data_IF_877435219459
#
_entry.id   IF_877435219459
#
_cell.length_a   1.000
_cell.length_b   1.000
_cell.length_c   1.000
_cell.angle_alpha   90.00
_cell.angle_beta   90.00
_cell.angle_gamma   90.00
#
_symmetry.space_group_name_H-M   'P 1'
#
loop_
_entity.id
_entity.type
_entity.pdbx_description
1 polymer ?
#
# COMPACT_ATOMS: atom_id res chain seq x y z
N UNK A 1 -10.68 -6.06 2.41
CA UNK A 1 -10.13 -7.48 1.34
C UNK A 1 -9.23 -8.45 2.29
N UNK A 2 -8.22 -8.40 2.47
CA UNK A 2 -7.19 -9.27 3.03
C UNK A 2 -7.67 -10.00 4.83
N UNK A 3 -8.18 -9.06 5.37
CA UNK A 3 -9.09 -9.51 6.90
C UNK A 3 -9.79 -10.60 6.13
N UNK A 4 -10.93 -10.06 5.31
CA UNK A 4 -12.36 -10.51 5.07
C UNK A 4 -11.53 -11.95 4.37
N UNK A 5 -10.79 -11.99 3.61
CA UNK A 5 -9.94 -13.26 2.88
C UNK A 5 -9.76 -14.13 3.89
N UNK A 6 -8.54 -13.75 4.42
CA UNK A 6 -8.02 -14.47 5.47
C UNK A 6 -9.07 -14.94 6.74
N UNK A 7 -9.98 -14.50 7.28
CA UNK A 7 -10.88 -15.40 8.16
C UNK A 7 -11.65 -16.22 7.47
N UNK A 8 -12.02 -16.22 5.96
CA UNK A 8 -12.97 -16.81 5.03
C UNK A 8 -12.07 -18.20 5.49
N UNK A 9 -10.96 -18.07 5.19
CA UNK A 9 -9.77 -19.31 4.81
C UNK A 9 -9.42 -20.11 6.16
N UNK A 10 -9.71 -19.36 7.06
CA UNK A 10 -9.48 -19.78 8.43
C UNK A 10 -10.34 -20.58 8.83
N UNK A 11 -11.72 -20.06 8.32
CA UNK A 11 -13.42 -20.80 9.14
C UNK A 11 -13.78 -21.61 8.12
N UNK A 12 -13.33 -21.83 6.63
CA UNK A 12 -13.53 -22.63 5.42
C UNK A 12 -14.81 -21.72 5.22
N UNK A 13 -14.89 -20.67 4.88
CA UNK A 13 -16.49 -19.90 4.55
C UNK A 13 -16.16 -19.34 3.12
N UNK A 14 -16.41 -20.01 1.78
CA UNK A 14 -15.74 -19.71 0.84
C UNK A 14 -16.46 -18.24 0.26
N UNK A 15 -17.63 -17.81 0.76
CA UNK A 15 -18.13 -16.43 0.17
C UNK A 15 -17.32 -15.36 1.09
N UNK A 16 -16.78 -15.32 2.25
CA UNK A 16 -16.14 -14.00 2.63
C UNK A 16 -15.21 -14.21 1.74
N UNK A 17 -13.87 -15.83 1.00
CA UNK A 17 -12.74 -15.45 0.55
C UNK A 17 -13.50 -14.39 -0.98
N UNK A 18 -14.51 -14.85 -1.49
CA UNK A 18 -14.69 -14.02 -2.97
C UNK A 18 -15.16 -12.49 -2.81
N UNK A 19 -15.46 -12.62 -1.61
CA UNK A 19 -16.26 -10.91 -1.37
C UNK A 19 -14.62 -10.42 -0.86
N UNK A 20 -13.52 -11.03 -0.08
CA UNK A 20 -12.53 -10.78 0.10
C UNK A 20 -11.59 -10.28 -1.37
N UNK A 21 -11.95 -11.11 -1.91
CA UNK A 21 -11.26 -11.60 -3.48
C UNK A 21 -12.04 -9.88 -4.27
N UNK A 22 -12.71 -9.74 -4.46
CA UNK A 22 -13.49 -8.57 -4.86
C UNK A 22 -13.13 -7.01 -4.39
N UNK A 23 -12.99 -7.42 -3.11
CA UNK A 23 -12.36 -5.91 -2.13
C UNK A 23 -10.99 -5.51 -2.47
N UNK A 24 -10.02 -6.81 -2.60
CA UNK A 24 -8.78 -6.98 -3.15
C UNK A 24 -8.50 -6.15 -4.60
N UNK A 25 -9.10 -6.80 -5.70
CA UNK A 25 -9.02 -5.97 -6.81
C UNK A 25 -9.85 -4.71 -6.95
N UNK A 26 -10.33 -4.26 -6.24
CA UNK A 26 -10.71 -2.87 -6.27
C UNK A 26 -9.75 -1.86 -5.65
N UNK A 27 -8.68 -2.41 -5.47
CA UNK A 27 -7.69 -1.39 -3.98
C UNK A 27 -7.19 -0.33 -4.97
N UNK A 28 -6.82 -0.56 -6.25
CA UNK A 28 -5.87 0.33 -7.44
C UNK A 28 -7.52 1.72 -7.32
N UNK A 29 -8.68 1.26 -8.06
CA UNK A 29 -9.49 1.94 -8.26
C UNK A 29 -9.73 2.81 -6.68
N UNK A 30 -10.00 2.45 -5.78
CA UNK A 30 -10.55 2.76 -4.27
C UNK A 30 -9.87 3.95 -3.69
N UNK A 31 -7.96 3.86 -4.31
CA UNK A 31 -7.17 4.67 -3.89
C UNK A 31 -7.06 5.89 -4.93
N UNK A 32 -7.60 5.30 -5.99
CA UNK A 32 -7.36 6.52 -7.08
C UNK A 32 -8.74 7.22 -6.86
N UNK A 33 -9.78 7.11 -7.04
CA UNK A 33 -11.00 7.61 -6.24
C UNK A 33 -10.87 8.40 -5.07
N UNK A 34 -9.97 8.13 -4.04
CA UNK A 34 -9.56 8.96 -3.02
C UNK A 34 -8.66 10.14 -3.11
N UNK A 35 -7.37 10.09 -3.74
CA UNK A 35 -6.83 10.62 -4.58
C UNK A 35 -8.18 12.02 -5.31
N UNK A 36 -8.61 11.33 -6.37
CA UNK A 36 -9.62 12.44 -6.69
C UNK A 36 -10.53 13.48 -6.13
N UNK A 37 -10.61 13.00 -5.06
CA UNK A 37 -11.66 13.58 -3.93
C UNK A 37 -10.96 14.39 -2.85
N UNK A 38 -9.61 14.30 -2.77
CA UNK A 38 -8.96 15.02 -2.23
C UNK A 38 -8.40 16.08 -2.66
N UNK A 39 -7.96 15.63 -4.66
CA UNK A 39 -8.15 17.35 -5.61
C UNK A 39 -9.19 17.76 -6.20
N UNK A 40 -10.20 17.01 -5.62
CA UNK A 40 -11.54 17.95 -5.60
C UNK A 40 -11.67 17.78 -7.16
N UNK A 41 -11.93 16.56 -7.74
CA UNK A 41 -11.94 16.43 -9.81
C UNK A 41 -13.55 16.59 -9.58
N UNK A 42 -13.64 16.98 -10.68
CA UNK A 42 -14.98 16.52 -11.31
C UNK A 42 -15.57 15.26 -11.28
N UNK A 43 -16.83 15.21 -11.27
CA UNK A 43 -17.48 13.97 -11.34
C UNK A 43 -16.72 13.48 -12.48
N UNK A 44 -17.14 13.43 -13.90
CA UNK A 44 -16.67 12.68 -14.96
C UNK A 44 -15.04 12.41 -14.86
N UNK A 45 -14.19 13.46 -14.13
CA UNK A 45 -12.65 13.12 -13.98
C UNK A 45 -12.81 11.68 -12.83
N UNK A 46 -13.16 12.08 -11.78
CA UNK A 46 -13.19 11.72 -10.52
C UNK A 46 -13.46 9.79 -10.70
N UNK A 47 -14.46 9.54 -11.51
CA UNK A 47 -14.84 8.03 -11.65
C UNK A 47 -14.10 7.59 -13.05
N UNK A 48 -13.40 8.37 -13.89
CA UNK A 48 -12.39 7.83 -14.71
C UNK A 48 -11.33 7.35 -14.01
N UNK A 49 -10.83 7.80 -12.82
CA UNK A 49 -9.76 7.73 -12.61
C UNK A 49 -9.86 6.30 -11.74
N UNK A 50 -10.75 5.13 -11.68
CA UNK A 50 -10.94 4.08 -11.07
C UNK A 50 -10.21 3.21 -11.95
N UNK A 51 -10.41 3.15 -13.43
CA UNK A 51 -10.06 2.65 -14.24
C UNK A 51 -8.12 2.59 -14.15
N UNK A 52 -8.00 4.19 -14.47
CA UNK A 52 -6.55 4.22 -14.05
C UNK A 52 -5.56 4.04 -12.98
N UNK A 53 -6.53 3.69 -11.49
CA UNK A 53 -6.14 3.48 -10.36
C UNK A 53 -6.15 1.76 -10.87
N UNK A 54 -7.15 0.90 -11.42
CA UNK A 54 -6.65 -0.04 -11.31
C UNK A 54 -5.32 -0.76 -12.54
N UNK A 55 -5.14 0.05 -13.74
CA UNK A 55 -4.44 -0.17 -14.39
C UNK A 55 -3.01 -0.09 -13.56
N UNK A 56 -2.79 1.37 -12.97
CA UNK A 56 -1.62 1.28 -12.31
C UNK A 56 -0.92 0.78 -11.07
N UNK A 57 -2.14 -0.39 -10.80
CA UNK A 57 -2.22 -0.97 -9.15
C UNK A 57 -1.45 -2.49 -10.09
N UNK A 58 -2.07 -2.96 -10.80
CA UNK A 58 -1.71 -3.89 -11.45
C UNK A 58 -0.08 -4.04 -12.27
N UNK A 59 -0.24 -2.97 -13.26
CA UNK A 59 1.21 -3.31 -13.52
C UNK A 59 2.35 -2.49 -12.63
N UNK A 60 2.10 -2.03 -11.36
CA UNK A 60 3.27 -1.79 -10.37
C UNK A 60 3.68 -2.81 -9.45
N UNK A 61 2.66 -4.19 -9.30
CA UNK A 61 2.91 -5.08 -9.13
C UNK A 61 3.44 -5.18 -7.17
N UNK A 62 4.22 -5.41 -6.63
CA UNK A 62 4.47 -4.86 -5.52
C UNK A 62 4.61 -3.34 -4.99
N UNK A 63 4.82 -2.36 -6.03
CA UNK A 63 4.61 -0.83 -6.10
C UNK A 63 3.36 -0.48 -6.24
N UNK A 64 2.58 -1.13 -6.89
CA UNK A 64 0.90 -1.04 -7.08
C UNK A 64 0.48 0.49 -6.21
N UNK A 65 0.24 0.11 -4.92
CA UNK A 65 -0.40 1.54 -4.12
C UNK A 65 0.40 2.81 -4.57
N UNK A 66 1.88 2.80 -4.68
CA UNK A 66 2.96 4.17 -4.77
C UNK A 66 2.50 4.19 -6.59
N UNK A 67 2.21 3.11 -7.22
CA UNK A 67 2.01 3.54 -8.57
C UNK A 67 0.90 4.40 -8.88
N UNK A 68 -0.15 3.33 -8.32
CA UNK A 68 -1.48 4.46 -8.38
C UNK A 68 -1.05 5.87 -7.45
N UNK A 69 -0.90 6.54 -6.51
CA UNK A 69 -0.20 7.47 -6.25
C UNK A 69 -0.14 8.38 -7.10
N UNK A 70 1.20 8.11 -7.91
CA UNK A 70 1.67 8.97 -8.53
C UNK A 70 1.12 9.16 -10.18
N UNK A 71 0.86 7.87 -10.58
CA UNK A 71 -0.04 7.81 -11.83
C UNK A 71 -1.89 8.52 -11.83
N UNK A 72 -2.13 8.95 -10.94
CA UNK A 72 -3.30 9.41 -10.38
C UNK A 72 -3.49 10.99 -10.43
N UNK A 73 -2.31 11.34 -9.70
CA UNK A 73 -2.17 13.05 -9.78
C UNK A 73 -2.03 13.78 -11.22
N UNK A 74 -1.29 13.10 -11.87
CA UNK A 74 -0.93 13.48 -13.15
C UNK A 74 -2.39 13.27 -14.07
N UNK A 75 -2.70 12.00 -13.71
CA UNK A 75 -4.06 11.83 -14.56
C UNK A 75 -5.41 12.46 -14.02
N UNK A 76 -5.54 12.80 -13.02
CA UNK A 76 -6.24 13.64 -12.16
C UNK A 76 -6.18 15.71 -12.65
N UNK A 77 -5.17 16.18 -13.25
CA UNK A 77 -4.61 17.06 -13.63
C UNK A 77 -4.91 17.50 -15.05
N UNK A 78 -4.55 15.93 -15.70
CA UNK A 78 -5.01 16.36 -17.09
C UNK A 78 -6.73 16.22 -17.49
N UNK A 79 -6.91 15.43 -16.58
CA UNK A 79 -8.54 15.18 -16.72
C UNK A 79 -9.77 16.97 -16.63
N UNK A 80 -8.66 17.50 -15.25
CA UNK A 80 -8.97 18.96 -14.78
C UNK A 80 -9.06 19.62 -16.07
N UNK A 81 -8.07 19.45 -16.63
CA UNK A 81 -7.62 20.78 -17.81
C UNK A 81 -8.57 20.73 -19.18
N UNK A 82 -9.08 19.30 -19.29
CA UNK A 82 -9.87 19.10 -20.28
C UNK A 82 -11.63 18.91 -19.97
N UNK A 83 -11.75 19.03 -18.74
CA UNK A 83 -13.06 18.75 -17.95
C UNK A 83 -14.13 20.13 -18.76
N UNK A 84 -15.36 19.85 -19.19
CA UNK A 84 -15.92 21.38 -19.56
C UNK A 84 -15.78 21.60 -20.65
N UNK A 85 -14.18 21.76 -21.40
CA UNK A 85 -13.83 22.76 -22.70
C UNK A 85 -14.91 22.26 -23.44
N UNK A 86 -15.54 21.43 -23.72
CA UNK A 86 -15.87 20.97 -24.97
C UNK A 86 -17.61 20.67 -24.96
N UNK A 87 -18.04 20.95 -25.82
CA UNK A 87 -19.38 20.39 -25.52
C UNK A 87 -20.04 18.99 -25.81
N UNK A 88 -18.81 18.24 -25.85
CA UNK A 88 -19.05 16.79 -25.79
C UNK A 88 -17.96 16.32 -24.69
N UNK A 89 -18.30 16.84 -23.40
CA UNK A 89 -17.72 16.66 -22.22
C UNK A 89 -17.91 15.13 -21.72
N UNK A 90 -18.66 15.13 -21.73
CA UNK A 90 -19.07 13.38 -21.22
C UNK A 90 -18.39 12.16 -21.81
N UNK A 91 -18.11 12.38 -23.06
CA UNK A 91 -16.64 11.52 -24.14
C UNK A 91 -15.79 11.93 -24.30
N UNK A 92 -15.17 13.33 -23.94
CA UNK A 92 -13.83 13.96 -24.05
C UNK A 92 -12.76 13.37 -22.89
N UNK A 93 -13.52 14.19 -21.54
CA UNK A 93 -13.31 13.83 -20.44
C UNK A 93 -13.38 12.74 -19.99
N UNK A 94 -14.12 11.45 -19.65
CA UNK A 94 -12.98 10.39 -19.90
C UNK A 94 -12.22 9.60 -20.26
N UNK A 95 -12.47 9.77 -21.67
CA UNK A 95 -11.62 9.46 -22.54
C UNK A 95 -10.29 10.05 -22.64
N UNK A 96 -9.88 11.57 -22.20
CA UNK A 96 -8.51 11.85 -22.06
C UNK A 96 -8.00 11.44 -20.48
N UNK A 97 -8.77 11.35 -19.70
CA UNK A 97 -8.59 11.05 -18.30
C UNK A 97 -8.35 9.26 -18.58
N UNK A 98 -8.49 8.69 -19.24
CA UNK A 98 -8.78 6.85 -19.01
C UNK A 98 -7.34 6.69 -19.84
N UNK A 99 -6.60 7.49 -21.14
CA UNK A 99 -5.75 7.37 -21.82
C UNK A 99 -4.65 7.69 -21.61
N UNK A 100 -4.62 9.18 -21.17
CA UNK A 100 -3.81 9.82 -20.19
C UNK A 100 -2.89 8.52 -19.16
N UNK A 101 -4.09 8.23 -18.10
CA UNK A 101 -3.79 7.82 -16.96
C UNK A 101 -2.72 6.46 -17.36
N UNK A 102 -3.39 5.88 -18.44
CA UNK A 102 -2.91 4.37 -18.44
C UNK A 102 -1.78 4.67 -19.40
N UNK A 103 -1.59 4.93 -20.23
CA UNK A 103 0.00 5.53 -20.75
C UNK A 103 0.69 5.90 -19.76
N UNK A 104 0.60 7.01 -18.68
CA UNK A 104 1.29 7.21 -17.63
C UNK A 104 1.45 5.79 -17.23
N UNK A 105 0.46 5.05 -16.82
CA UNK A 105 0.35 3.64 -16.01
C UNK A 105 1.76 2.81 -16.51
N UNK A 106 1.82 2.88 -17.96
CA UNK A 106 2.51 1.80 -18.51
C UNK A 106 4.22 2.27 -18.82
N UNK A 107 4.69 3.93 -18.44
CA UNK A 107 5.48 4.15 -18.49
C UNK A 107 6.14 4.33 -17.17
N UNK A 108 5.05 4.21 -16.10
CA UNK A 108 6.01 4.84 -14.97
C UNK A 108 5.87 3.92 -13.83
N UNK A 109 4.83 2.86 -14.06
CA UNK A 109 4.29 1.94 -12.88
C UNK A 109 5.17 0.99 -12.75
N UNK A 110 6.07 0.00 -13.77
CA UNK A 110 6.71 -0.85 -14.21
C UNK A 110 7.79 -0.51 -13.20
N UNK A 111 8.83 0.57 -13.49
CA UNK A 111 9.37 1.05 -12.77
C UNK A 111 9.39 1.56 -11.21
N UNK A 112 8.40 1.62 -11.40
CA UNK A 112 8.02 1.56 -9.75
C UNK A 112 7.82 0.41 -9.07
N UNK A 113 7.31 -0.55 -9.60
CA UNK A 113 7.66 -1.85 -9.29
C UNK A 113 8.81 -2.47 -9.08
N UNK A 114 9.69 -2.28 -10.08
CA UNK A 114 10.98 -2.53 -10.23
C UNK A 114 11.69 -1.68 -8.94
N UNK A 115 11.33 -0.70 -8.65
CA UNK A 115 12.17 0.01 -7.49
C UNK A 115 11.17 -0.72 -6.02
N UNK A 116 10.36 -1.26 -5.67
CA UNK A 116 9.68 -1.66 -4.97
C UNK A 116 10.27 -3.01 -4.65
N UNK A 117 10.21 -3.49 -5.73
CA UNK A 117 10.90 -5.27 -5.54
C UNK A 117 13.03 -5.10 -5.02
N UNK A 118 13.27 -3.95 -5.19
CA UNK A 118 14.77 -3.75 -4.96
C UNK A 118 14.77 -3.83 -3.12
N UNK A 119 13.47 -3.70 -2.64
CA UNK A 119 13.19 -3.62 -1.03
C UNK A 119 13.45 -5.50 -0.93
N UNK A 120 12.58 -6.36 -1.76
CA UNK A 120 12.75 -7.63 -1.93
C UNK A 120 14.15 -8.24 -1.89
N UNK A 121 15.12 -7.35 -2.81
CA UNK A 121 16.15 -8.47 -2.98
C UNK A 121 17.05 -7.89 -1.55
N UNK A 122 17.08 -6.40 -1.11
CA UNK A 122 17.86 -6.83 0.58
C UNK A 122 17.20 -7.69 1.44
N UNK A 123 15.87 -7.64 1.94
CA UNK A 123 15.13 -8.90 2.57
C UNK A 123 16.01 -10.77 2.06
N UNK A 124 16.17 -10.76 0.94
CA UNK A 124 16.73 -11.87 0.19
C UNK A 124 17.84 -11.65 0.81
N UNK A 125 18.82 -11.03 0.92
CA UNK A 125 20.36 -10.92 1.63
C UNK A 125 20.47 -11.15 2.39
N UNK A 126 19.75 -10.15 3.24
CA UNK A 126 19.16 -10.33 4.89
C UNK A 126 19.17 -11.59 5.45
N UNK A 127 18.17 -12.84 4.78
CA UNK A 127 18.22 -14.24 5.28
C UNK A 127 19.74 -15.29 5.24
N UNK A 128 20.33 -14.48 4.71
CA UNK A 128 21.41 -15.35 4.11
C UNK A 128 22.39 -15.07 5.24
N UNK A 129 22.00 -14.23 6.31
CA UNK A 129 22.85 -13.76 7.84
C UNK A 129 22.70 -14.68 8.79
N UNK A 130 23.42 -14.61 9.78
CA UNK A 130 22.78 -15.28 11.23
C UNK A 130 21.57 -14.96 11.86
N UNK A 131 20.50 -16.24 12.50
CA UNK A 131 19.39 -16.19 12.57
C UNK A 131 19.06 -14.63 13.46
N UNK A 132 20.01 -14.24 14.47
CA UNK A 132 19.85 -13.23 15.25
C UNK A 132 19.69 -11.87 14.47
N UNK A 133 20.82 -11.70 13.50
CA UNK A 133 20.92 -10.71 12.44
C UNK A 133 19.73 -10.34 11.37
N UNK A 134 19.61 -11.25 11.19
CA UNK A 134 18.45 -11.59 10.22
C UNK A 134 17.36 -10.93 10.41
N UNK A 135 17.10 -11.47 12.10
CA UNK A 135 15.59 -11.30 12.29
C UNK A 135 15.25 -10.06 12.74
N UNK A 136 16.78 -9.14 13.22
CA UNK A 136 16.87 -7.71 13.60
C UNK A 136 16.33 -6.89 11.82
N UNK A 137 17.43 -7.24 11.22
CA UNK A 137 17.00 -6.67 9.22
C UNK A 137 15.84 -6.18 8.63
N UNK A 138 15.40 -8.06 8.84
CA UNK A 138 14.15 -8.80 7.97
C UNK A 138 13.00 -8.31 8.43
N UNK A 139 12.90 -8.01 10.11
CA UNK A 139 11.93 -7.37 10.80
C UNK A 139 11.81 -5.71 10.30
N UNK A 140 13.25 -5.22 10.52
CA UNK A 140 12.90 -3.57 10.52
C UNK A 140 12.31 -3.44 8.97
N UNK A 141 13.11 -3.84 8.04
CA UNK A 141 12.79 -3.97 6.69
C UNK A 141 11.66 -3.94 6.22
N UNK A 142 11.07 -5.02 6.41
CA UNK A 142 9.70 -5.46 6.32
C UNK A 142 8.46 -4.65 6.94
N UNK A 143 9.00 -4.04 8.33
CA UNK A 143 8.07 -3.08 8.95
C UNK A 143 7.90 -1.69 8.45
N UNK A 144 9.44 -1.58 7.82
CA UNK A 144 8.90 -0.32 7.44
C UNK A 144 8.67 0.00 5.55
N UNK A 145 8.81 -0.91 5.20
CA UNK A 145 8.18 -1.59 4.03
C UNK A 145 6.70 -1.74 3.96
N UNK A 146 5.57 -2.01 5.18
CA UNK A 146 4.58 -2.20 5.63
C UNK A 146 3.64 -0.28 5.78
N UNK A 147 4.58 0.02 6.27
CA UNK A 147 4.78 1.60 6.23
C UNK A 147 4.46 2.42 5.04
N UNK A 148 5.39 2.26 4.21
CA UNK A 148 5.21 2.73 2.83
C UNK A 148 4.36 2.14 2.11
N UNK A 149 3.82 3.39 1.14
CA UNK A 149 2.96 2.79 0.38
C UNK A 149 2.95 1.63 -0.85
N UNK A 150 3.71 1.16 -0.28
CA UNK A 150 4.27 -0.68 -0.79
C UNK A 150 3.64 -1.89 0.09
N UNK A 151 3.75 -2.73 -1.28
CA UNK A 151 2.58 -4.18 -0.50
C UNK A 151 3.48 -4.76 -0.26
N UNK A 152 4.01 -4.56 1.58
CA UNK A 152 5.02 -5.37 1.64
C UNK A 152 4.26 -7.08 1.84
N UNK A 153 3.20 -7.29 1.84
CA UNK A 153 2.64 -8.62 1.61
C UNK A 153 2.48 -9.42 0.24
N UNK A 154 2.79 -8.45 -0.83
CA UNK A 154 3.21 -9.00 -2.18
C UNK A 154 4.57 -9.13 -2.46
N UNK A 155 5.63 -8.13 -1.23
CA UNK A 155 6.86 -8.60 -1.43
C UNK A 155 7.34 -10.18 -0.82
N UNK A 156 7.09 -10.57 0.46
CA UNK A 156 6.80 -11.65 1.40
C UNK A 156 6.72 -12.77 0.58
N UNK A 157 5.03 -12.73 -0.10
CA UNK A 157 4.61 -13.87 -1.16
C UNK A 157 5.49 -14.12 -2.02
N UNK A 158 5.94 -12.80 -2.70
CA UNK A 158 7.24 -13.15 -4.43
C UNK A 158 8.42 -13.64 -3.37
N UNK A 159 8.77 -13.53 -2.32
CA UNK A 159 10.21 -13.64 -1.64
C UNK A 159 9.84 -15.06 -0.89
N UNK A 160 8.77 -15.97 -0.90
CA UNK A 160 8.17 -17.36 -0.31
C UNK A 160 8.54 -17.14 1.17
N UNK A 161 8.75 -15.82 1.61
CA UNK A 161 9.06 -15.74 3.47
C UNK A 161 8.61 -17.12 3.93
N UNK A 162 9.46 -17.90 4.79
CA UNK A 162 8.40 -18.92 5.36
C UNK A 162 9.79 -19.15 6.54
N UNK A 163 9.25 -19.81 8.22
CA UNK A 163 10.13 -20.07 8.81
C UNK A 163 10.58 -18.93 9.86
N UNK A 164 11.97 -18.69 10.48
CA UNK A 164 12.14 -17.83 11.35
C UNK A 164 12.29 -16.32 10.35
N UNK A 165 12.49 -16.44 8.78
CA UNK A 165 12.68 -15.18 8.47
C UNK A 165 10.94 -14.66 8.14
N UNK A 166 10.16 -15.69 7.85
CA UNK A 166 8.84 -14.99 7.72
C UNK A 166 8.07 -14.52 9.20
N UNK A 167 8.61 -15.81 10.56
CA UNK A 167 8.74 -14.75 11.29
C UNK A 167 9.20 -13.40 11.96
N UNK A 168 9.80 -13.53 11.67
CA UNK A 168 10.78 -11.73 11.55
C UNK A 168 10.08 -10.90 11.29
N UNK A 169 9.45 -11.35 9.61
CA UNK A 169 8.66 -10.00 9.06
C UNK A 169 7.46 -9.97 9.70
N UNK A 170 6.88 -10.94 9.98
CA UNK A 170 5.56 -10.40 10.99
C UNK A 170 5.84 -10.06 12.42
N UNK A 171 6.59 -10.33 13.21
CA UNK A 171 7.21 -9.44 14.34
C UNK A 171 7.73 -8.11 13.79
N UNK A 172 8.22 -7.79 12.99
CA UNK A 172 8.33 -6.35 12.28
C UNK A 172 7.15 -5.43 12.32
N UNK A 173 6.46 -6.35 11.40
CA UNK A 173 4.70 -5.83 11.12
C UNK A 173 3.89 -5.39 12.47
N UNK A 174 3.72 -6.40 13.30
CA UNK A 174 3.18 -6.61 14.47
C UNK A 174 3.69 -5.07 15.62
N UNK A 175 4.89 -5.06 15.33
CA UNK A 175 5.87 -3.56 16.36
C UNK A 175 5.21 -2.25 15.61
N UNK A 176 5.40 -2.23 14.20
CA UNK A 176 5.03 -0.80 13.40
C UNK A 176 3.68 -0.53 13.52
N UNK A 177 2.50 -1.64 13.25
CA UNK A 177 1.14 -1.91 13.81
C UNK A 177 1.01 -1.20 14.98
N UNK A 178 1.19 -1.78 15.89
CA UNK A 178 1.09 -1.72 17.54
C UNK A 178 1.45 -0.72 17.52
N UNK A 179 3.06 -0.34 17.58
CA UNK A 179 3.67 0.88 17.80
C UNK A 179 3.23 2.07 17.16
N UNK A 180 2.97 2.40 16.11
CA UNK A 180 1.76 3.42 15.78
C UNK A 180 0.95 3.35 16.78
N UNK A 181 0.29 2.31 16.79
CA UNK A 181 -1.43 2.28 17.39
C UNK A 181 -1.32 2.94 18.89
N UNK A 182 -0.31 2.45 19.45
CA UNK A 182 -0.35 3.15 20.86
C UNK A 182 0.49 4.77 21.22
N UNK A 183 1.69 5.06 20.59
CA UNK A 183 1.79 6.55 20.15
C UNK A 183 0.87 7.46 19.92
N UNK A 184 0.06 7.03 19.27
CA UNK A 184 -1.53 8.07 18.26
C UNK A 184 -2.21 7.68 18.90
N UNK A 185 -2.24 7.20 20.67
CA UNK A 185 -3.99 6.36 21.19
C UNK A 185 -3.98 7.77 21.85
N UNK A 186 -3.68 8.82 22.57
CA UNK A 186 -3.58 10.44 23.04
C UNK A 186 -5.02 11.05 22.09
N UNK A 187 -4.70 11.19 20.83
CA UNK A 187 -5.13 11.64 19.99
C UNK A 187 -6.39 11.20 19.46
N UNK A 188 -5.66 9.72 18.98
CA UNK A 188 -6.63 9.04 18.01
C UNK A 188 -7.95 7.83 19.05
N UNK A 189 -7.37 7.64 20.66
CA UNK A 189 -7.95 6.95 21.12
C UNK A 189 -8.02 5.48 20.50
N UNK A 190 -9.61 4.68 20.66
CA UNK A 190 -9.76 3.45 20.60
C UNK A 190 -9.96 3.19 19.03
N UNK A 191 -10.52 4.36 17.88
CA UNK A 191 -10.76 3.62 16.68
C UNK A 191 -9.40 3.67 15.71
N UNK A 192 -8.34 4.43 16.64
CA UNK A 192 -7.28 4.63 16.08
C UNK A 192 -6.27 3.40 16.28
N UNK A 193 -6.18 2.99 17.72
CA UNK A 193 -5.82 1.96 18.05
C UNK A 193 -6.09 0.88 16.78
N UNK A 194 -7.10 0.72 16.46
CA UNK A 194 -7.41 -1.10 16.08
C UNK A 194 -7.50 -0.02 14.81
N UNK A 195 -7.78 0.75 13.99
CA UNK A 195 -7.50 1.17 12.51
C UNK A 195 -6.41 1.25 12.32
N UNK A 196 -5.06 1.28 13.25
CA UNK A 196 -3.30 0.79 13.05
C UNK A 196 -3.01 -0.26 13.17
N UNK A 197 -3.96 -1.20 14.66
CA UNK A 197 -3.17 -2.15 15.29
C UNK A 197 -3.46 -3.65 14.65
N UNK A 198 -4.86 -3.23 13.79
CA UNK A 198 -5.04 -4.13 12.94
C UNK A 198 -5.28 -3.97 11.58
N UNK A 199 -5.34 -3.08 11.32
CA UNK A 199 -5.19 -2.33 9.66
C UNK A 199 -3.99 -2.59 8.88
N UNK A 200 -3.89 -1.01 9.41
CA UNK A 200 -2.28 -0.72 8.88
C UNK A 200 -1.78 0.43 9.35
N UNK A 201 0.25 0.10 9.65
CA UNK A 201 0.62 1.80 10.10
C UNK A 201 0.44 2.79 8.61
N UNK A 202 0.50 2.62 7.55
CA UNK A 202 0.15 3.30 6.43
C UNK A 202 -0.36 4.43 6.61
N UNK A 203 -1.19 4.28 7.49
CA UNK A 203 -2.10 5.42 8.43
C UNK A 203 -1.48 6.98 8.91
N UNK A 204 -0.31 6.46 9.14
CA UNK A 204 0.41 7.69 9.50
C UNK A 204 1.57 8.06 8.96
N UNK A 205 1.57 7.53 7.63
CA UNK A 205 2.74 7.92 6.51
C UNK A 205 2.57 9.60 6.79
N UNK A 206 0.90 10.49 6.71
CA UNK A 206 0.72 11.60 6.25
C UNK A 206 1.85 12.46 7.89
N UNK A 207 1.92 11.51 8.81
CA UNK A 207 2.23 12.35 10.00
C UNK A 207 3.83 12.12 9.98
N UNK A 208 4.54 10.91 8.82
CA UNK A 208 5.62 10.51 9.04
C UNK A 208 6.88 11.64 8.19
N UNK A 209 5.68 11.80 6.82
CA UNK A 209 6.35 12.84 5.99
C UNK A 209 6.34 14.32 7.15
N UNK A 210 5.02 14.86 7.58
CA UNK A 210 5.87 15.94 8.67
C UNK A 210 7.09 16.00 9.49
N UNK A 211 7.02 14.87 10.45
CA UNK A 211 8.02 14.36 11.25
C UNK A 211 8.26 13.33 11.14
N UNK A 212 9.69 13.03 10.22
CA UNK A 212 10.29 11.57 10.40
C UNK A 212 10.88 10.99 11.60
N UNK A 213 11.09 11.53 12.66
CA UNK A 213 11.12 10.94 14.21
C UNK A 213 10.50 10.14 14.44
N UNK A 214 9.09 9.92 14.65
CA UNK A 214 8.23 9.40 15.27
C UNK A 214 8.24 7.95 14.58
N UNK A 215 9.22 7.56 13.12
CA UNK A 215 9.29 6.53 13.08
C UNK A 215 10.19 5.70 13.94
N UNK A 216 10.68 6.32 14.57
CA UNK A 216 12.06 6.05 15.10
C UNK A 216 11.53 4.71 16.32
N UNK A 217 10.96 5.13 16.92
CA UNK A 217 10.23 4.26 18.03
C UNK A 217 9.80 2.88 17.62
N UNK A 218 8.51 2.54 16.51
CA UNK A 218 8.05 1.45 15.85
C UNK A 218 9.49 0.80 15.62
N UNK A 219 10.26 1.36 14.79
CA UNK A 219 11.48 1.06 13.96
C UNK A 219 11.95 0.26 15.32
N UNK A 220 12.54 0.60 15.98
CA UNK A 220 13.43 0.30 17.21
C UNK A 220 12.58 -0.92 17.92
N UNK A 221 11.55 -0.87 18.01
CA UNK A 221 10.71 -2.02 18.47
C UNK A 221 10.68 -3.13 17.26
N UNK A 222 10.48 -3.24 16.26
CA UNK A 222 11.04 -4.42 14.88
C UNK A 222 12.19 -4.68 15.23
N UNK A 223 13.05 -3.85 15.75
CA UNK A 223 14.62 -4.03 15.76
C UNK A 223 14.46 -5.28 16.91
N UNK A 224 14.02 -5.31 17.87
CA UNK A 224 14.27 -5.86 19.15
C UNK A 224 13.63 -6.97 18.91
N UNK A 225 11.95 -6.75 18.99
CA UNK A 225 11.36 -7.77 18.47
C UNK A 225 11.92 -9.23 17.50
N UNK A 226 12.12 -8.88 16.10
CA UNK A 226 12.22 -9.43 14.99
C UNK A 226 13.20 -10.93 15.51
N UNK A 227 14.09 -10.48 16.31
CA UNK A 227 15.17 -11.97 16.48
C UNK A 227 14.15 -12.87 17.74
N UNK A 228 13.69 -12.65 18.23
CA UNK A 228 12.45 -13.07 19.23
C UNK A 228 11.23 -14.16 18.67
N UNK A 229 11.10 -13.71 17.19
CA UNK A 229 10.00 -14.38 16.59
C UNK A 229 10.68 -15.33 15.80
#
# INVERSE_FOLDING_TARGET
GTIISTLGEQLGIGILVTVGGYAKGATGAAIAISIGVALQCPPLVLFSLAAVGMAANELGGAGGPLAVLVVTIFAAEFGKLVSKETKIDIIVTPFVTICVGVLLSLGCAPAIGAAASTVGTAIMWATELQPFFMGIIVSVIVGIALTLPISSAAICAALSLTGLAGGAAVAGCCAQMVGFAVMSFKENKWGGLFAQGIGTSMLQMGNIVRNPRIWLPPTLASAITGPVA
#
